data_IF_941155737664
#
_entry.id   IF_941155737664
#
_cell.length_a   1.000
_cell.length_b   1.000
_cell.length_c   1.000
_cell.angle_alpha   90.00
_cell.angle_beta   90.00
_cell.angle_gamma   90.00
#
_symmetry.space_group_name_H-M   'P 1'
#
loop_
_entity.id
_entity.type
_entity.pdbx_description
1 polymer ?
#
# COMPACT_ATOMS: atom_id res chain seq x y z
N UNK A 1 6.03 -25.45 -41.23
CA UNK A 1 6.43 -25.85 -39.84
C UNK A 1 6.97 -24.49 -39.01
N UNK A 2 7.91 -23.13 -39.47
CA UNK A 2 8.68 -22.66 -38.92
C UNK A 2 7.63 -21.13 -38.37
N UNK A 3 6.52 -20.70 -39.10
CA UNK A 3 5.37 -20.07 -38.74
C UNK A 3 4.40 -20.37 -37.13
N UNK A 4 4.49 -21.68 -36.78
CA UNK A 4 3.74 -22.17 -35.85
C UNK A 4 4.67 -22.05 -34.59
N UNK A 5 6.29 -22.27 -34.66
CA UNK A 5 7.09 -22.82 -33.78
C UNK A 5 7.36 -20.85 -33.61
N UNK A 6 7.26 -19.80 -34.24
CA UNK A 6 7.43 -17.85 -34.04
C UNK A 6 6.06 -18.03 -32.93
N UNK A 7 4.94 -18.24 -33.88
CA UNK A 7 3.87 -18.24 -32.93
C UNK A 7 3.92 -18.43 -31.35
N UNK A 8 4.18 -19.87 -30.92
CA UNK A 8 4.02 -20.26 -29.85
C UNK A 8 4.76 -19.61 -28.76
N UNK A 9 6.47 -18.93 -29.43
CA UNK A 9 7.34 -17.89 -28.49
C UNK A 9 6.60 -16.93 -28.10
N UNK A 10 6.28 -16.59 -29.23
CA UNK A 10 5.67 -15.20 -28.97
C UNK A 10 4.19 -14.94 -28.00
N UNK A 11 3.72 -16.36 -28.22
CA UNK A 11 2.15 -16.20 -26.87
C UNK A 11 2.99 -16.74 -25.96
N UNK A 12 3.69 -17.38 -25.32
CA UNK A 12 4.93 -17.43 -24.27
C UNK A 12 5.23 -16.47 -22.95
N UNK A 13 5.89 -15.69 -24.14
CA UNK A 13 6.92 -14.18 -24.16
C UNK A 13 5.60 -13.14 -23.03
N UNK A 14 4.63 -13.36 -24.04
CA UNK A 14 3.48 -12.41 -23.77
C UNK A 14 2.65 -12.84 -22.47
N UNK A 15 2.84 -14.13 -22.11
CA UNK A 15 1.88 -14.41 -21.01
C UNK A 15 3.12 -14.35 -19.93
N UNK A 16 4.49 -14.24 -20.01
CA UNK A 16 5.46 -14.38 -19.00
C UNK A 16 5.46 -12.97 -18.47
N UNK A 17 4.89 -11.73 -19.26
CA UNK A 17 5.27 -10.47 -19.00
C UNK A 17 4.28 -10.20 -18.19
N UNK A 18 3.06 -11.06 -18.84
CA UNK A 18 1.44 -10.50 -17.75
C UNK A 18 1.75 -11.20 -16.17
N UNK A 19 2.35 -12.10 -15.76
CA UNK A 19 2.48 -12.93 -14.75
C UNK A 19 3.61 -11.68 -13.22
N UNK A 20 4.00 -11.09 -13.83
CA UNK A 20 4.75 -10.06 -13.21
C UNK A 20 3.57 -8.60 -13.03
N UNK A 21 2.90 -8.41 -13.55
CA UNK A 21 2.01 -7.12 -13.99
C UNK A 21 0.68 -7.74 -12.43
N UNK A 22 0.57 -9.13 -12.90
CA UNK A 22 -0.88 -9.45 -11.70
C UNK A 22 -0.07 -9.59 -10.37
N UNK A 23 1.01 -10.08 -10.04
CA UNK A 23 1.92 -10.29 -8.78
C UNK A 23 1.92 -8.93 -8.01
N UNK A 24 2.11 -7.67 -9.09
CA UNK A 24 2.76 -6.36 -8.54
C UNK A 24 0.61 -5.57 -8.27
N UNK A 25 0.25 -5.99 -9.63
CA UNK A 25 -1.46 -5.51 -8.75
C UNK A 25 -2.13 -6.09 -7.61
N UNK A 26 -1.76 -7.28 -7.53
CA UNK A 26 -2.61 -8.09 -6.31
C UNK A 26 -2.05 -7.57 -5.10
N UNK A 27 -0.63 -7.47 -4.52
CA UNK A 27 0.31 -7.18 -3.81
C UNK A 27 -0.13 -5.89 -3.11
N UNK A 28 -0.73 -5.00 -4.25
CA UNK A 28 -1.16 -3.60 -4.22
C UNK A 28 -1.96 -3.72 -3.40
N UNK A 29 -3.33 -3.96 -4.42
CA UNK A 29 -4.42 -4.55 -3.45
C UNK A 29 -4.61 -4.66 -2.44
N UNK A 30 -3.82 -6.17 -2.36
CA UNK A 30 -3.60 -6.43 -0.54
C UNK A 30 -3.16 -5.24 0.37
N UNK A 31 -2.31 -4.60 0.19
CA UNK A 31 -1.95 -3.57 1.22
C UNK A 31 -2.84 -2.26 1.08
N UNK A 32 -3.17 -2.05 0.56
CA UNK A 32 -4.66 -0.78 0.19
C UNK A 32 -5.70 -1.43 1.48
N UNK A 33 -5.71 -2.69 0.84
CA UNK A 33 -6.81 -3.50 1.91
C UNK A 33 -6.53 -3.54 3.40
N UNK A 34 -5.36 -3.77 3.45
CA UNK A 34 -4.79 -3.67 4.62
C UNK A 34 -5.18 -2.53 5.63
N UNK A 35 -4.39 -1.70 4.64
CA UNK A 35 -4.96 0.19 5.29
C UNK A 35 -6.14 0.60 5.78
N UNK A 36 -7.12 0.20 4.52
CA UNK A 36 -8.13 0.03 5.01
C UNK A 36 -9.09 -0.51 6.14
N UNK A 37 -8.49 -1.79 6.34
CA UNK A 37 -9.08 -2.68 7.61
C UNK A 37 -8.14 -2.12 8.94
N UNK A 38 -7.04 -1.60 8.89
CA UNK A 38 -6.41 -0.81 10.07
C UNK A 38 -6.58 0.25 10.65
N UNK A 39 -7.14 0.81 9.41
CA UNK A 39 -7.83 2.49 9.64
C UNK A 39 -9.09 2.73 10.60
N UNK A 40 -9.21 3.53 11.61
CA UNK A 40 -9.83 3.38 12.61
C UNK A 40 -11.65 3.84 12.16
N UNK A 41 -12.14 3.45 11.96
CA UNK A 41 -13.65 3.67 11.39
C UNK A 41 -14.46 5.04 11.85
N UNK A 42 -13.93 5.76 12.95
CA UNK A 42 -14.34 6.94 13.44
C UNK A 42 -13.21 7.91 12.46
N UNK A 43 -13.26 7.63 12.13
CA UNK A 43 -11.74 8.24 11.57
C UNK A 43 -12.51 9.33 10.00
N UNK A 44 -12.15 10.10 9.34
CA UNK A 44 -12.38 11.03 8.44
C UNK A 44 -12.09 10.43 7.26
N UNK A 45 -12.62 9.98 6.33
CA UNK A 45 -12.67 9.70 4.74
C UNK A 45 -11.25 9.87 4.14
N UNK A 46 -10.65 8.69 4.29
CA UNK A 46 -9.08 8.78 3.77
C UNK A 46 -9.22 8.65 2.19
N UNK A 47 -8.25 9.23 1.65
CA UNK A 47 -8.48 9.21 -0.03
C UNK A 47 -6.57 8.47 -0.13
N UNK A 48 -6.75 8.00 -1.47
CA UNK A 48 -5.76 7.13 -1.60
C UNK A 48 -4.74 7.21 -2.90
N UNK A 49 -3.57 7.51 -2.78
CA UNK A 49 -3.00 7.36 -4.18
C UNK A 49 -2.92 5.99 -5.04
N UNK A 50 -2.20 6.10 -6.41
CA UNK A 50 -2.21 4.79 -6.59
C UNK A 50 -1.00 3.99 -6.01
N UNK A 51 -0.93 3.07 -5.65
CA UNK A 51 0.22 2.35 -4.51
C UNK A 51 1.57 2.17 -5.48
N UNK A 52 2.94 2.47 -4.83
CA UNK A 52 4.25 2.51 -5.06
C UNK A 52 4.76 1.48 -5.12
N UNK A 53 5.22 0.64 -5.82
CA UNK A 53 5.10 -1.15 -5.52
C UNK A 53 7.09 -0.99 -6.04
N UNK A 54 7.48 -1.85 -5.55
CA UNK A 54 9.19 -1.91 -5.78
C UNK A 54 9.33 -3.10 -6.73
N UNK A 55 10.53 -3.13 -7.34
CA UNK A 55 11.22 -4.38 -8.43
C UNK A 55 10.16 -5.62 -7.49
N UNK A 56 9.94 -6.31 -8.29
CA UNK A 56 8.94 -7.63 -7.96
C UNK A 56 7.93 -7.67 -7.16
N UNK A 57 7.42 -6.13 -6.80
CA UNK A 57 6.25 -6.20 -5.71
C UNK A 57 6.46 -6.81 -4.11
N UNK A 58 7.63 -6.91 -4.12
CA UNK A 58 8.10 -7.77 -2.76
C UNK A 58 8.37 -6.31 -1.37
N UNK A 59 7.81 -4.84 -2.05
CA UNK A 59 7.77 -3.73 -0.85
C UNK A 59 6.58 -3.18 -1.52
N UNK A 60 5.17 -2.27 -1.21
CA UNK A 60 4.40 -1.66 -1.62
C UNK A 60 4.39 -0.55 -0.64
N UNK A 61 4.05 0.44 -0.95
CA UNK A 61 3.90 1.55 -0.30
C UNK A 61 2.29 2.06 -0.86
N UNK A 62 1.49 2.41 0.09
CA UNK A 62 -0.02 3.05 -0.21
C UNK A 62 0.02 4.37 0.95
N UNK A 63 -0.02 5.74 -0.34
CA UNK A 63 0.03 6.68 0.43
C UNK A 63 -1.51 7.35 -0.17
N UNK A 64 -1.94 7.98 1.19
CA UNK A 64 -3.23 9.19 1.08
C UNK A 64 -3.28 10.12 2.55
N UNK A 65 -4.33 10.51 2.41
CA UNK A 65 -4.70 11.65 2.82
C UNK A 65 -6.05 11.38 3.43
N UNK A 66 -6.36 12.43 4.53
CA UNK A 66 -7.30 12.70 5.46
C UNK A 66 -7.60 13.92 5.62
N UNK A 67 -8.70 14.81 5.75
CA UNK A 67 -9.09 15.89 5.77
C UNK A 67 -9.36 16.02 7.86
N UNK A 68 -8.58 16.76 8.67
CA UNK A 68 -9.28 17.19 10.23
C UNK A 68 -9.82 18.35 9.95
N UNK A 69 -10.74 19.10 10.85
CA UNK A 69 -10.56 20.09 11.36
C UNK A 69 -10.20 20.46 12.73
N UNK A 70 -9.22 21.57 13.00
CA UNK A 70 -8.83 22.13 14.12
C UNK A 70 -8.45 23.45 14.36
N UNK A 71 -8.15 24.07 15.32
CA UNK A 71 -8.34 25.32 16.00
C UNK A 71 -6.87 25.61 15.08
N UNK A 72 -6.37 27.24 14.28
CA UNK A 72 -5.33 27.35 13.96
C UNK A 72 -3.87 27.36 14.90
N UNK A 73 -2.74 26.87 14.87
CA UNK A 73 -1.78 26.77 15.88
C UNK A 73 -1.54 28.09 16.37
N UNK A 74 -1.59 28.70 17.65
CA UNK A 74 -0.54 30.12 18.56
C UNK A 74 -2.23 31.04 18.21
N UNK A 75 -3.37 30.53 17.80
CA UNK A 75 -4.35 31.52 18.36
C UNK A 75 -5.83 30.80 18.82
N UNK A 76 -6.54 31.85 19.67
CA UNK A 76 -7.66 31.42 20.61
C UNK A 76 -8.77 31.34 19.35
N UNK A 77 -9.49 30.17 19.17
CA UNK A 77 -10.03 29.73 18.31
C UNK A 77 -11.78 30.32 18.41
N UNK A 78 -11.61 31.10 17.49
CA UNK A 78 -12.83 31.82 17.00
C UNK A 78 -13.58 30.66 16.02
N UNK A 79 -12.36 30.16 15.07
CA UNK A 79 -13.10 29.38 13.96
C UNK A 79 -12.03 28.19 13.53
N UNK A 80 -12.66 26.74 12.94
CA UNK A 80 -12.08 26.05 12.76
C UNK A 80 -11.71 26.06 11.32
N UNK A 81 -10.18 25.38 11.00
CA UNK A 81 -9.97 25.24 9.59
C UNK A 81 -9.43 23.76 9.56
N UNK A 82 -9.72 23.76 7.86
CA UNK A 82 -9.36 22.55 7.44
C UNK A 82 -7.75 22.06 7.06
N UNK A 83 -7.35 21.39 7.60
CA UNK A 83 -5.54 20.72 7.23
C UNK A 83 -6.20 19.36 6.86
N UNK A 84 -4.83 18.82 5.63
CA UNK A 84 -4.42 17.90 5.14
C UNK A 84 -3.48 16.96 6.53
N UNK A 85 -3.81 15.62 6.70
CA UNK A 85 -2.85 14.84 7.24
C UNK A 85 -2.40 13.70 6.15
N UNK A 86 -0.95 13.74 5.97
CA UNK A 86 -0.42 12.49 5.40
C UNK A 86 -0.88 11.10 5.94
N UNK A 87 -1.61 9.67 5.40
CA UNK A 87 -1.54 8.81 6.10
C UNK A 87 -0.49 7.66 5.18
N UNK A 88 0.13 7.03 5.21
CA UNK A 88 0.83 6.12 4.24
C UNK A 88 1.29 4.69 5.42
N UNK A 89 1.09 3.74 4.18
CA UNK A 89 1.52 2.33 5.33
C UNK A 89 2.77 1.50 4.35
N UNK A 90 3.38 1.10 4.92
CA UNK A 90 4.29 0.19 3.91
C UNK A 90 3.88 -1.65 4.64
N UNK A 91 3.80 -2.41 2.95
CA UNK A 91 3.93 -3.61 2.98
C UNK A 91 4.47 -4.38 2.08
N UNK A 92 5.14 -5.69 3.19
CA UNK A 92 6.26 -6.61 2.03
C UNK A 92 5.76 -7.70 2.14
N UNK A 93 6.80 -8.74 1.12
CA UNK A 93 5.76 -9.86 0.03
C UNK A 93 6.78 -11.10 -0.30
N UNK A 94 6.42 -11.88 0.02
CA UNK A 94 7.33 -12.85 -0.42
C UNK A 94 6.24 -13.76 -1.62
N UNK A 95 6.63 -13.46 -2.89
CA UNK A 95 5.19 -14.10 -3.86
C UNK A 95 4.23 -13.02 -3.48
N UNK A 96 2.61 -13.52 -3.86
CA UNK A 96 1.84 -12.97 -3.10
C UNK A 96 1.50 -13.10 -1.43
N UNK A 97 2.51 -13.64 -0.94
CA UNK A 97 2.30 -13.26 0.47
C UNK A 97 2.63 -12.20 1.22
N UNK A 98 2.02 -11.63 1.81
CA UNK A 98 2.08 -10.80 2.43
C UNK A 98 3.09 -11.13 3.99
N UNK A 99 3.95 -10.19 4.31
CA UNK A 99 4.77 -10.84 5.19
C UNK A 99 4.86 -9.79 6.43
N UNK A 100 5.15 -8.21 6.28
CA UNK A 100 4.97 -7.63 7.06
C UNK A 100 3.94 -6.20 6.58
N UNK A 101 3.69 -5.80 7.79
CA UNK A 101 2.38 -4.33 7.45
C UNK A 101 2.80 -3.63 8.66
N UNK A 102 2.91 -2.28 8.48
CA UNK A 102 3.19 -1.38 8.83
C UNK A 102 2.67 0.18 8.54
N UNK A 103 2.01 1.18 9.33
CA UNK A 103 1.69 2.63 9.11
C UNK A 103 2.97 3.20 9.52
N UNK A 104 3.42 4.15 8.57
CA UNK A 104 3.93 5.18 8.94
C UNK A 104 4.11 6.52 8.75
N UNK A 105 2.64 7.08 8.56
CA UNK A 105 2.22 8.11 8.88
C UNK A 105 0.96 7.74 9.50
N UNK A 106 -0.04 8.98 10.00
CA UNK A 106 0.50 9.57 10.87
C UNK A 106 1.38 9.08 12.30
N UNK A 107 1.53 9.34 13.19
CA UNK A 107 2.63 8.77 14.32
C UNK A 107 1.73 7.95 15.19
N UNK A 108 0.65 8.49 15.29
CA UNK A 108 -0.17 7.43 16.20
C UNK A 108 -0.87 6.15 15.81
N UNK A 109 -1.16 6.23 14.17
CA UNK A 109 -1.15 5.06 13.51
C UNK A 109 0.30 4.26 13.56
N UNK A 110 1.33 4.77 13.21
CA UNK A 110 2.30 4.13 13.40
C UNK A 110 2.76 3.69 14.67
N UNK A 111 3.04 4.57 15.35
CA UNK A 111 2.88 3.80 17.15
C UNK A 111 2.20 2.28 17.41
N UNK A 112 0.69 2.44 17.25
CA UNK A 112 -0.07 1.23 17.28
C UNK A 112 0.09 -0.03 16.12
N UNK A 113 0.98 0.58 14.98
CA UNK A 113 0.80 -0.78 13.62
C UNK A 113 2.70 -0.52 13.86
N UNK A 114 3.62 -0.65 14.68
CA UNK A 114 4.69 -0.42 14.12
C UNK A 114 5.28 -2.35 13.11
N UNK A 115 6.25 -2.20 12.52
CA UNK A 115 7.13 -3.08 11.98
C UNK A 115 7.53 -4.17 12.89
N UNK A 116 6.73 -5.39 12.21
CA UNK A 116 7.10 -6.73 13.05
C UNK A 116 7.81 -6.93 12.51
N UNK A 117 8.61 -8.03 12.80
CA UNK A 117 10.02 -9.01 12.30
C UNK A 117 9.24 -9.84 11.38
N UNK A 118 9.30 -10.20 10.21
CA UNK A 118 9.05 -11.12 9.24
C UNK A 118 8.77 -12.22 9.80
N UNK A 119 7.68 -13.07 10.10
CA UNK A 119 7.67 -14.61 11.11
C UNK A 119 7.89 -15.82 10.04
N UNK A 120 8.11 -16.11 9.28
CA UNK A 120 8.52 -16.80 8.66
C UNK A 120 9.68 -17.65 8.06
N UNK A 121 10.56 -16.85 9.39
CA UNK A 121 12.18 -17.29 9.43
C UNK A 121 12.14 -18.24 10.74
N UNK A 122 11.10 -18.38 11.35
CA UNK A 122 10.90 -19.51 12.68
C UNK A 122 10.37 -20.90 12.27
N UNK A 123 10.34 -21.47 11.16
CA UNK A 123 10.06 -22.60 10.75
C UNK A 123 11.33 -23.69 10.21
#
# INVERSE_FOLDING_TARGET
MKHRSLYTVAAAAVLACSAGCTTAYQNAQQCKAKMVETYPATSPKLDYEIPRVSYRATRVVVEGTYIVKGAPAGVTPIKTTKFPVPAAVECTFVGDQMRTFQWLTPATLAAKYPLQPDQGDAE
#
